data_IF_894335561177
#
_entry.id   IF_894335561177
#
_cell.length_a   1.000
_cell.length_b   1.000
_cell.length_c   1.000
_cell.angle_alpha   90.00
_cell.angle_beta   90.00
_cell.angle_gamma   90.00
#
_symmetry.space_group_name_H-M   'P 1'
#
loop_
_entity.id
_entity.type
_entity.pdbx_description
1 polymer ?
#
# COMPACT_ATOMS: atom_id res chain seq x y z
N UNK A 1 -5.60 22.16 9.83
CA UNK A 1 -5.20 22.33 8.21
C UNK A 1 -3.33 21.44 8.37
N UNK A 2 -3.05 21.24 7.63
CA UNK A 2 -1.38 20.44 7.27
C UNK A 2 -0.57 20.61 6.32
N UNK A 3 -0.64 22.21 6.24
CA UNK A 3 -0.15 23.01 5.90
C UNK A 3 1.42 22.11 4.81
N UNK A 4 1.16 21.60 3.96
CA UNK A 4 1.53 20.92 2.72
C UNK A 4 1.74 21.43 1.65
N UNK A 5 3.48 22.07 0.88
CA UNK A 5 4.09 22.25 0.31
C UNK A 5 4.34 21.29 -0.51
N UNK A 6 4.53 21.74 -1.78
CA UNK A 6 4.79 20.80 -3.59
C UNK A 6 4.14 19.40 -3.55
N UNK A 7 2.55 20.03 -3.67
CA UNK A 7 1.86 18.83 -3.98
C UNK A 7 1.16 19.07 -5.42
N UNK A 8 1.25 17.89 -5.72
CA UNK A 8 0.95 17.64 -7.60
C UNK A 8 -0.02 16.83 -7.58
N UNK A 9 -1.02 17.28 -8.19
CA UNK A 9 -2.17 16.61 -8.26
C UNK A 9 -2.64 15.75 -9.78
N UNK A 10 -2.44 14.44 -9.84
CA UNK A 10 -2.81 13.92 -11.24
C UNK A 10 -3.94 13.24 -11.46
N UNK A 11 -4.87 13.63 -12.75
CA UNK A 11 -6.00 13.19 -12.52
C UNK A 11 -6.00 12.10 -13.64
N UNK A 12 -6.19 10.67 -13.57
CA UNK A 12 -6.52 9.42 -14.13
C UNK A 12 -6.18 8.44 -13.65
N UNK A 13 -6.46 7.40 -14.63
CA UNK A 13 -6.02 6.03 -14.02
C UNK A 13 -4.67 5.51 -13.81
N UNK A 14 -4.52 5.64 -12.49
CA UNK A 14 -2.84 4.94 -11.93
C UNK A 14 -1.81 3.58 -12.89
N UNK A 15 -3.05 2.91 -13.61
CA UNK A 15 -2.47 2.37 -14.35
C UNK A 15 -2.19 2.94 -16.31
N UNK A 16 -1.67 4.21 -16.00
CA UNK A 16 -1.80 4.85 -17.32
C UNK A 16 -0.17 5.76 -17.14
N UNK A 17 -0.31 5.86 -15.50
CA UNK A 17 0.83 7.25 -14.92
C UNK A 17 2.46 6.92 -15.58
N UNK A 18 2.44 6.26 -16.67
CA UNK A 18 4.12 5.74 -16.55
C UNK A 18 5.36 7.00 -16.55
N UNK A 19 4.62 8.29 -16.25
CA UNK A 19 6.04 9.30 -16.16
C UNK A 19 5.86 9.32 -14.50
N UNK A 20 5.70 8.44 -13.93
CA UNK A 20 6.07 8.51 -12.19
C UNK A 20 6.47 7.27 -11.41
N UNK A 21 7.20 6.10 -12.96
CA UNK A 21 7.40 5.18 -12.40
C UNK A 21 8.80 5.57 -11.20
N UNK A 22 9.02 4.75 -10.70
CA UNK A 22 10.67 4.39 -9.55
C UNK A 22 10.87 5.87 -8.82
N UNK A 23 9.41 7.12 -8.66
CA UNK A 23 9.87 8.19 -7.67
C UNK A 23 9.67 8.40 -6.87
N UNK A 24 8.78 7.20 -5.64
CA UNK A 24 8.53 7.05 -4.38
C UNK A 24 8.89 6.41 -3.69
N UNK A 25 9.45 7.15 -2.21
CA UNK A 25 9.91 6.05 -1.61
C UNK A 25 9.01 5.64 -0.58
N UNK A 26 7.55 6.19 -0.93
CA UNK A 26 6.08 6.22 0.01
C UNK A 26 5.41 5.92 -1.12
N UNK A 27 4.40 4.90 -0.99
CA UNK A 27 2.79 4.70 -1.88
C UNK A 27 2.01 4.59 -0.87
N UNK A 28 0.88 4.93 -0.42
CA UNK A 28 0.24 5.20 0.55
C UNK A 28 -1.47 5.14 -0.15
N UNK A 29 -1.98 3.83 0.65
CA UNK A 29 -3.51 3.89 0.08
C UNK A 29 -4.44 3.66 1.47
N UNK A 30 -5.52 4.14 1.35
CA UNK A 30 -7.11 3.44 2.01
C UNK A 30 -7.95 3.37 1.29
N UNK A 31 -8.91 2.11 1.16
CA UNK A 31 -9.88 2.22 0.56
C UNK A 31 -9.49 1.83 -1.03
N UNK A 32 -8.31 1.24 -1.63
CA UNK A 32 -8.42 1.16 -3.30
C UNK A 32 -9.07 -0.52 -3.42
N UNK A 33 -9.22 -1.43 -2.34
CA UNK A 33 -9.01 -2.40 -2.86
C UNK A 33 -8.32 -3.85 -2.45
N UNK A 34 -7.73 -4.74 -2.30
CA UNK A 34 -6.95 -5.65 -1.94
C UNK A 34 -5.25 -5.72 -1.62
N UNK A 35 -5.55 -6.31 -0.89
CA UNK A 35 -3.41 -5.93 -0.77
C UNK A 35 -2.81 -6.30 -2.03
N UNK A 36 -3.35 -7.53 -2.42
CA UNK A 36 -2.78 -7.52 -3.69
C UNK A 36 -3.54 -6.68 -4.92
N UNK A 37 -3.95 -6.13 -5.33
CA UNK A 37 -4.23 -5.15 -6.53
C UNK A 37 -3.95 -3.81 -5.68
N UNK A 38 -3.40 -3.90 -4.44
CA UNK A 38 -2.75 -2.23 -4.01
C UNK A 38 -1.43 -2.51 -4.21
N UNK A 39 -0.87 -3.87 -4.19
CA UNK A 39 0.63 -3.85 -4.38
C UNK A 39 0.98 -4.14 -5.52
N UNK A 40 0.32 -4.94 -6.55
CA UNK A 40 0.44 -4.83 -8.37
C UNK A 40 0.30 -2.97 -8.42
N UNK A 41 -0.64 -2.08 -8.10
CA UNK A 41 -0.65 -1.11 -8.96
C UNK A 41 0.84 -0.15 -8.26
N UNK A 42 1.18 -0.42 -7.11
CA UNK A 42 1.96 0.20 -5.95
C UNK A 42 3.09 0.53 -6.77
N UNK A 43 3.51 -0.65 -6.88
CA UNK A 43 5.30 -1.40 -6.96
C UNK A 43 5.67 -0.81 -8.20
N UNK A 44 5.14 -0.40 -9.58
CA UNK A 44 5.68 0.43 -10.49
C UNK A 44 6.59 2.11 -9.82
N UNK A 45 5.64 2.33 -9.11
CA UNK A 45 5.56 3.75 -8.73
C UNK A 45 7.15 4.07 -7.63
N UNK A 46 7.18 3.06 -6.63
CA UNK A 46 8.39 2.75 -5.66
C UNK A 46 9.80 2.76 -6.19
N UNK A 47 10.34 3.65 -5.68
CA UNK A 47 12.01 3.13 -5.56
C UNK A 47 12.55 2.70 -5.13
N UNK A 48 13.77 2.23 -5.51
CA UNK A 48 14.43 1.18 -4.61
C UNK A 48 14.13 0.52 -3.42
N UNK A 49 14.25 1.65 -2.54
CA UNK A 49 14.04 1.16 -1.22
C UNK A 49 12.56 1.84 -0.37
N UNK A 50 11.77 2.23 -1.41
CA UNK A 50 10.90 2.42 -1.32
C UNK A 50 9.50 1.30 -0.58
N UNK A 51 8.95 2.24 -0.13
CA UNK A 51 7.91 0.73 1.20
C UNK A 51 6.23 1.57 0.84
N UNK A 52 5.58 0.39 0.75
CA UNK A 52 4.02 0.39 0.40
C UNK A 52 3.38 0.26 1.78
N UNK A 53 2.27 1.35 1.90
CA UNK A 53 1.53 1.40 3.39
C UNK A 53 -0.10 1.34 2.88
N UNK A 54 -0.82 0.10 3.42
CA UNK A 54 -2.40 0.46 3.29
C UNK A 54 -3.02 -0.02 4.50
N UNK A 55 -4.09 0.62 4.58
CA UNK A 55 -5.01 0.45 5.78
C UNK A 55 -5.88 -0.58 5.51
N UNK A 56 -5.91 -1.36 6.47
CA UNK A 56 -7.22 -2.49 6.32
C UNK A 56 -7.74 -2.54 7.64
N UNK A 57 -9.50 -3.05 7.00
CA UNK A 57 -10.37 -3.02 8.30
C UNK A 57 -11.27 -4.68 8.29
N UNK A 58 -12.04 -4.60 7.43
CA UNK A 58 -12.71 -5.86 7.27
C UNK A 58 -11.91 -6.79 6.14
N UNK A 59 -11.72 -8.31 6.13
CA UNK A 59 -11.23 -9.02 5.55
C UNK A 59 -9.49 -9.19 5.53
N UNK A 60 -9.14 -8.54 6.03
CA UNK A 60 -7.67 -8.11 6.62
C UNK A 60 -7.03 -9.94 6.67
N UNK A 61 -7.49 -10.67 7.23
CA UNK A 61 -7.13 -12.18 7.19
C UNK A 61 -6.73 -13.15 6.41
N UNK A 62 -8.14 -12.68 5.43
CA UNK A 62 -8.38 -13.41 4.18
C UNK A 62 -7.25 -13.17 3.25
N UNK A 63 -7.43 -11.78 3.22
CA UNK A 63 -5.83 -11.13 2.03
C UNK A 63 -4.54 -11.40 2.32
N UNK A 64 -4.49 -11.63 3.91
CA UNK A 64 -3.32 -11.76 4.48
C UNK A 64 -2.57 -13.14 4.26
N UNK A 65 -3.44 -13.77 4.34
CA UNK A 65 -3.51 -15.48 3.75
C UNK A 65 -3.11 -15.59 2.20
N UNK A 66 -3.68 -14.80 1.10
CA UNK A 66 -3.82 -14.14 -0.26
C UNK A 66 -2.23 -14.28 -0.57
N UNK A 67 -1.95 -12.82 0.21
CA UNK A 67 -0.13 -12.52 0.01
C UNK A 67 0.58 -13.32 0.17
N UNK A 68 0.27 -13.48 1.25
CA UNK A 68 1.75 -14.57 2.09
C UNK A 68 1.57 -15.94 1.60
N UNK A 69 0.45 -16.64 0.81
CA UNK A 69 0.99 -17.79 0.22
C UNK A 69 1.38 -17.69 -1.30
N UNK A 70 1.16 -16.40 -2.12
CA UNK A 70 2.02 -15.84 -3.71
C UNK A 70 3.12 -15.36 -3.27
N UNK A 71 3.74 -15.35 -2.12
CA UNK A 71 5.31 -14.24 -1.86
C UNK A 71 6.21 -14.49 -2.86
N UNK A 72 6.39 -15.71 -3.49
CA UNK A 72 7.98 -16.37 -4.37
C UNK A 72 6.97 -15.75 -5.97
N UNK A 73 6.09 -15.38 -6.16
CA UNK A 73 5.48 -14.96 -7.23
C UNK A 73 5.29 -13.68 -8.03
N UNK A 74 5.57 -12.77 -6.78
CA UNK A 74 5.02 -11.18 -7.17
C UNK A 74 6.32 -10.38 -6.53
N UNK A 75 7.76 -11.02 -5.47
CA UNK A 75 8.11 -9.87 -5.50
C UNK A 75 8.19 -8.93 -4.02
N UNK A 76 7.09 -9.21 -3.22
CA UNK A 76 6.41 -8.89 -2.24
C UNK A 76 6.48 -9.10 -1.41
N UNK A 77 6.90 -8.98 0.11
CA UNK A 77 6.82 -9.25 0.70
C UNK A 77 5.77 -8.20 2.29
N UNK A 78 5.04 -9.11 3.29
CA UNK A 78 4.54 -7.88 4.11
C UNK A 78 5.97 -7.76 5.22
N UNK A 79 6.63 -6.49 5.51
CA UNK A 79 7.23 -6.12 6.70
C UNK A 79 6.67 -5.61 8.13
N UNK A 80 5.78 -5.04 8.00
CA UNK A 80 5.17 -4.53 9.01
C UNK A 80 3.56 -4.83 9.42
N UNK A 81 3.13 -5.20 10.27
CA UNK A 81 1.55 -4.98 10.86
C UNK A 81 1.02 -4.43 12.05
N UNK A 82 0.90 -3.04 12.05
CA UNK A 82 0.32 -2.24 13.13
C UNK A 82 -1.19 -2.46 13.35
N UNK A 83 -1.74 -2.36 14.41
CA UNK A 83 -3.27 -2.47 14.98
C UNK A 83 -3.31 -0.97 15.57
N UNK A 84 -4.36 -0.57 14.91
CA UNK A 84 -4.91 0.63 15.53
C UNK A 84 -6.58 0.40 16.35
N UNK A 85 -6.40 1.13 17.42
CA UNK A 85 -8.37 1.34 17.55
C UNK A 85 -8.54 2.41 17.76
N UNK A 86 -9.07 3.51 16.23
CA UNK A 86 -9.33 4.93 16.54
C UNK A 86 -10.92 5.21 17.36
N UNK A 87 -10.16 5.64 18.22
CA UNK A 87 -10.85 6.69 18.94
C UNK A 87 -12.47 6.06 19.33
N UNK A 88 -12.38 4.85 19.90
CA UNK A 88 -13.75 3.97 19.65
C UNK A 88 -14.64 3.69 18.90
N UNK A 89 -14.34 4.83 17.74
CA UNK A 89 -15.32 4.26 16.29
C UNK A 89 -14.75 3.17 15.06
N UNK A 90 -13.76 3.02 15.22
CA UNK A 90 -13.01 2.09 14.12
C UNK A 90 -12.11 0.95 15.13
N UNK A 91 -12.71 -0.01 15.02
CA UNK A 91 -11.62 -1.28 16.13
C UNK A 91 -11.67 -1.99 15.21
N UNK A 92 -10.16 -2.85 14.72
CA UNK A 92 -9.35 -3.41 14.23
C UNK A 92 -9.28 -3.02 12.75
N UNK A 93 -8.58 -1.41 12.68
CA UNK A 93 -7.76 -0.86 11.88
C UNK A 93 -6.31 -1.28 11.91
N UNK A 94 -6.22 -2.23 10.61
CA UNK A 94 -4.77 -2.61 10.37
C UNK A 94 -4.04 -1.85 9.37
N UNK A 95 -2.38 -1.23 9.94
CA UNK A 95 -1.87 -0.51 9.01
C UNK A 95 -0.71 -1.81 8.40
N UNK A 96 -0.91 -1.66 7.32
CA UNK A 96 0.21 -2.75 6.40
C UNK A 96 1.11 -2.30 5.50
N UNK A 97 2.60 -2.31 6.21
CA UNK A 97 3.90 -1.80 5.46
C UNK A 97 4.01 -3.49 4.57
N UNK A 98 4.29 -3.05 3.50
CA UNK A 98 4.80 -3.86 2.07
C UNK A 98 6.03 -3.25 1.72
N UNK A 99 7.04 -4.59 0.97
CA UNK A 99 8.34 -4.29 0.81
C UNK A 99 8.47 -5.54 -0.57
N UNK A 100 8.89 -4.71 -1.43
CA UNK A 100 9.81 -5.55 -2.71
C UNK A 100 10.59 -6.46 -2.23
N UNK A 101 11.02 -7.66 -2.62
CA UNK A 101 11.91 -8.59 -2.59
C UNK A 101 12.62 -8.46 -3.71
N UNK A 102 14.20 -8.59 -3.71
CA UNK A 102 14.60 -9.15 -4.78
C UNK A 102 14.64 -10.39 -5.57
#
# INVERSE_FOLDING_TARGET
ELMLDNIEIYNGRVEKMKSLEKKFDYVVARGLGTMQLFSELARPFLSHDGHMYTFKTKQFVSELEEITTNKEKKGIKISEIAEYDLGNQIFGLNLVSLEITE
#
